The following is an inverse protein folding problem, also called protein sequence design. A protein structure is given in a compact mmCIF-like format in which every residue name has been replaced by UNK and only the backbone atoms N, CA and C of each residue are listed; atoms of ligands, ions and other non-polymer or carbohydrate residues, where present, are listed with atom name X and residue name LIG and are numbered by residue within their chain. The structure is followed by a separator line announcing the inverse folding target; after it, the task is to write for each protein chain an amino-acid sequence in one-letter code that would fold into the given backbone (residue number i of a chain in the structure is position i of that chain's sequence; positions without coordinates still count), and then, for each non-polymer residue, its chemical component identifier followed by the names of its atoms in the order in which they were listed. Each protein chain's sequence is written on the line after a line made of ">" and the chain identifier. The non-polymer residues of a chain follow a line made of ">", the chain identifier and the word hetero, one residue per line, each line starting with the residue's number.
data_IF_280282014630
#
_entry.id   IF_280282014630
#
_cell.length_a   1.000
_cell.length_b   1.000
_cell.length_c   1.000
_cell.angle_alpha   90.00
_cell.angle_beta   90.00
_cell.angle_gamma   90.00
#
_symmetry.space_group_name_H-M   'P 1'
#
loop_
_entity.id
_entity.type
_entity.pdbx_description
1 polymer ?
#
# COMPACT_ATOMS: atom_id res chain seq x y z
N UNK A 1 -11.75 -60.63 27.80
CA UNK A 1 -12.28 -59.44 27.21
C UNK A 1 -12.05 -58.46 27.74
N UNK A 2 -11.13 -58.17 26.56
CA UNK A 2 -10.19 -56.62 26.71
C UNK A 2 -9.66 -56.23 25.16
N UNK A 3 -9.93 -56.79 24.08
CA UNK A 3 -9.39 -56.31 22.83
C UNK A 3 -11.14 -55.42 22.18
N UNK A 4 -12.23 -56.03 22.49
CA UNK A 4 -13.34 -54.92 21.87
C UNK A 4 -13.63 -53.91 22.63
N UNK A 5 -13.65 -53.33 23.68
CA UNK A 5 -12.96 -51.94 24.01
C UNK A 5 -12.27 -51.17 23.56
N UNK A 6 -11.00 -51.69 23.02
CA UNK A 6 -10.26 -50.80 22.28
C UNK A 6 -10.76 -50.75 20.89
N UNK A 7 -11.44 -51.32 20.33
CA UNK A 7 -12.10 -51.32 18.65
C UNK A 7 -13.48 -50.02 19.49
N UNK A 8 -14.03 -50.09 19.92
CA UNK A 8 -14.89 -49.38 20.21
C UNK A 8 -14.80 -47.86 20.67
N UNK A 9 -13.42 -48.12 21.67
CA UNK A 9 -12.70 -46.49 21.58
C UNK A 9 -11.94 -45.69 20.31
N UNK A 10 -11.65 -46.67 19.24
CA UNK A 10 -11.37 -46.03 18.01
C UNK A 10 -12.44 -45.38 17.69
N UNK A 11 -13.47 -46.52 17.06
CA UNK A 11 -14.32 -45.75 16.82
C UNK A 11 -14.88 -44.55 17.29
N UNK A 12 -15.17 -44.76 18.45
CA UNK A 12 -15.78 -43.11 18.62
C UNK A 12 -14.30 -42.10 18.72
N UNK A 13 -13.36 -42.11 18.83
CA UNK A 13 -12.54 -41.22 18.24
C UNK A 13 -12.46 -40.95 16.54
N UNK A 14 -12.81 -41.31 15.84
CA UNK A 14 -13.11 -41.57 14.29
C UNK A 14 -14.29 -40.86 14.25
N UNK A 15 -15.36 -40.73 15.14
CA UNK A 15 -16.93 -40.11 14.81
C UNK A 15 -16.66 -39.07 15.25
N UNK A 16 -15.84 -38.52 16.27
CA UNK A 16 -14.97 -37.43 16.64
C UNK A 16 -14.89 -36.82 15.95
N UNK A 17 -13.46 -37.07 15.13
CA UNK A 17 -13.03 -36.38 14.03
C UNK A 17 -13.32 -36.64 13.05
N UNK A 18 -14.79 -37.10 12.73
CA UNK A 18 -15.56 -36.78 11.61
C UNK A 18 -16.24 -35.57 11.69
N UNK A 19 -17.33 -35.09 13.46
CA UNK A 19 -17.92 -34.38 13.51
C UNK A 19 -17.13 -32.94 13.69
N UNK A 20 -15.97 -32.90 13.89
CA UNK A 20 -15.05 -31.77 13.99
C UNK A 20 -15.03 -31.19 12.53
N UNK A 21 -14.33 -32.15 12.07
CA UNK A 21 -14.21 -31.70 10.17
C UNK A 21 -15.20 -30.92 9.76
N UNK A 22 -16.86 -31.90 10.10
CA UNK A 22 -17.98 -31.80 9.32
C UNK A 22 -18.47 -30.02 10.06
N UNK A 23 -17.89 -29.67 11.69
CA UNK A 23 -18.24 -28.31 12.29
C UNK A 23 -17.67 -27.30 11.61
N UNK A 24 -16.00 -27.73 10.81
CA UNK A 24 -15.16 -26.71 10.09
C UNK A 24 -15.42 -26.39 8.42
N UNK A 25 -16.40 -27.42 7.97
CA UNK A 25 -16.86 -26.72 6.61
C UNK A 25 -17.99 -26.31 6.94
N UNK A 26 -18.96 -26.08 8.08
CA UNK A 26 -20.20 -25.22 7.84
C UNK A 26 -19.75 -24.13 8.36
N UNK A 27 -18.56 -23.75 8.80
CA UNK A 27 -18.51 -22.41 9.23
C UNK A 27 -17.61 -21.33 8.18
N UNK A 28 -17.03 -22.74 7.01
CA UNK A 28 -16.33 -21.94 5.92
C UNK A 28 -17.62 -21.39 4.50
N UNK A 29 -18.91 -21.99 4.93
CA UNK A 29 -20.04 -21.18 4.50
C UNK A 29 -20.59 -19.83 4.89
N UNK A 30 -19.68 -19.10 5.04
CA UNK A 30 -20.40 -17.51 5.21
C UNK A 30 -20.47 -16.90 4.03
N UNK A 31 -21.23 -16.97 3.43
CA UNK A 31 -21.68 -16.02 1.84
C UNK A 31 -20.22 -15.92 0.87
N UNK A 32 -20.64 -15.74 -0.14
CA UNK A 32 -19.41 -15.62 -1.05
C UNK A 32 -19.34 -13.92 -0.51
N UNK A 33 -18.22 -13.45 -0.47
CA UNK A 33 -18.81 -12.01 0.01
C UNK A 33 -18.26 -11.50 -1.60
N UNK A 34 -19.20 -11.08 -1.86
CA UNK A 34 -19.39 -9.64 -3.14
C UNK A 34 -18.17 -9.63 -3.22
N UNK A 35 -17.13 -10.03 -4.10
CA UNK A 35 -15.72 -9.39 -5.15
C UNK A 35 -16.12 -8.24 -5.43
N UNK A 36 -16.37 -7.36 -4.51
CA UNK A 36 -16.14 -5.87 -4.97
C UNK A 36 -14.69 -5.97 -5.48
N UNK A 37 -14.12 -5.49 -6.53
CA UNK A 37 -13.00 -4.69 -6.32
C UNK A 37 -12.08 -4.22 -5.40
N UNK A 38 -11.07 -4.53 -4.50
CA UNK A 38 -10.51 -3.80 -3.71
C UNK A 38 -10.75 -2.47 -3.68
N UNK A 39 -11.43 -1.84 -3.06
CA UNK A 39 -12.50 0.03 -2.91
C UNK A 39 -10.85 0.51 -3.36
N UNK A 40 -10.74 1.10 -4.84
CA UNK A 40 -9.67 1.76 -5.10
C UNK A 40 -10.28 3.05 -3.87
N UNK A 41 -8.46 3.12 -2.96
CA UNK A 41 -8.77 3.41 -1.76
C UNK A 41 -9.26 5.37 -2.09
N UNK A 42 -10.52 5.79 -1.85
CA UNK A 42 -10.76 7.11 -1.93
C UNK A 42 -9.93 8.07 -2.29
N UNK A 43 -9.35 8.14 -1.44
CA UNK A 43 -7.78 8.75 -1.87
C UNK A 43 -7.54 8.77 -3.50
N UNK A 44 -7.05 7.96 -3.95
CA UNK A 44 -6.47 7.09 -5.20
C UNK A 44 -8.04 7.91 -6.50
N UNK A 45 -9.23 7.89 -6.10
CA UNK A 45 -10.48 8.14 -6.49
C UNK A 45 -9.68 9.67 -6.67
N UNK A 46 -9.98 10.80 -5.44
CA UNK A 46 -9.42 11.98 -5.23
C UNK A 46 -8.33 12.20 -6.11
N UNK A 47 -6.95 11.61 -6.03
CA UNK A 47 -6.38 12.08 -7.28
C UNK A 47 -6.57 11.77 -8.40
N UNK A 48 -7.36 10.80 -9.09
CA UNK A 48 -7.61 11.01 -10.38
C UNK A 48 -9.05 12.02 -10.72
N UNK A 49 -9.61 13.03 -9.65
CA UNK A 49 -10.20 13.80 -10.14
C UNK A 49 -8.89 15.36 -9.92
N UNK A 50 -8.32 15.32 -9.26
CA UNK A 50 -7.32 16.22 -9.14
C UNK A 50 -6.07 16.21 -10.36
N UNK A 51 -6.13 14.89 -10.95
CA UNK A 51 -5.51 14.71 -12.59
C UNK A 51 -6.64 15.13 -13.30
N UNK A 52 -7.79 15.34 -13.26
CA UNK A 52 -8.47 15.82 -15.05
C UNK A 52 -8.59 16.94 -14.83
N UNK A 53 -8.66 17.39 -13.74
CA UNK A 53 -8.65 19.21 -13.28
C UNK A 53 -7.33 20.09 -13.77
N UNK A 54 -6.21 19.27 -12.98
CA UNK A 54 -4.82 20.25 -13.16
C UNK A 54 -3.86 19.01 -13.68
N UNK A 55 -4.27 18.62 -14.92
CA UNK A 55 -3.39 17.56 -15.70
C UNK A 55 -1.83 18.04 -15.70
N UNK A 56 -1.21 19.51 -16.10
CA UNK A 56 0.13 20.05 -15.08
C UNK A 56 0.23 19.84 -14.45
N UNK A 57 0.01 19.98 -13.27
CA UNK A 57 0.56 19.85 -12.07
C UNK A 57 0.24 18.70 -11.49
N UNK A 58 -0.76 17.63 -12.38
CA UNK A 58 -1.33 16.17 -11.52
C UNK A 58 -0.91 15.42 -12.64
N UNK A 59 0.26 15.07 -13.29
CA UNK A 59 0.38 13.98 -14.47
C UNK A 59 -0.06 12.90 -14.48
N UNK A 60 -0.89 12.22 -15.69
CA UNK A 60 -1.38 10.83 -15.66
C UNK A 60 -0.03 9.86 -16.37
N UNK A 61 0.21 8.64 -16.37
CA UNK A 61 1.10 7.62 -17.05
C UNK A 61 0.87 7.80 -18.15
N UNK A 62 1.58 8.10 -19.01
CA UNK A 62 3.18 7.65 -19.20
C UNK A 62 4.13 8.79 -18.38
N UNK A 63 3.44 9.95 -18.35
CA UNK A 63 4.31 11.29 -17.72
C UNK A 63 4.84 11.15 -16.76
N UNK A 64 6.08 11.74 -16.41
CA UNK A 64 7.08 11.80 -15.35
C UNK A 64 6.51 12.87 -14.02
N UNK A 65 6.07 12.37 -13.19
CA UNK A 65 5.51 13.67 -11.86
C UNK A 65 6.39 14.45 -11.80
N UNK A 66 5.74 15.64 -11.12
CA UNK A 66 6.47 16.72 -11.06
C UNK A 66 6.63 17.49 -9.74
N UNK A 67 7.68 17.94 -9.26
CA UNK A 67 8.23 19.07 -8.26
C UNK A 67 6.54 19.89 -7.79
N UNK A 68 5.61 19.33 -7.02
CA UNK A 68 4.84 20.26 -6.39
C UNK A 68 5.04 21.79 -5.63
N UNK A 69 4.89 23.08 -6.04
CA UNK A 69 4.85 24.49 -5.11
C UNK A 69 4.63 23.62 -3.78
N UNK A 70 5.46 24.57 -2.94
CA UNK A 70 5.37 24.38 -1.21
C UNK A 70 4.23 25.41 -1.00
N UNK A 71 3.11 24.31 -0.41
CA UNK A 71 1.64 25.20 -0.15
C UNK A 71 0.86 24.80 -1.44
N UNK A 72 0.76 24.29 -2.27
CA UNK A 72 0.13 23.86 -3.22
C UNK A 72 -1.41 23.36 -2.75
N UNK A 73 -1.54 23.04 -1.36
CA UNK A 73 -2.69 22.67 -0.97
C UNK A 73 -3.88 23.97 -0.64
N UNK A 74 -3.56 25.14 -0.03
CA UNK A 74 -4.04 25.93 0.13
C UNK A 74 -4.54 26.57 -1.21
N UNK A 75 -3.56 26.41 -2.53
CA UNK A 75 -4.41 26.54 -3.65
C UNK A 75 -5.50 25.34 -4.41
N UNK A 76 -5.23 24.60 -3.81
CA UNK A 76 -5.90 23.30 -4.03
C UNK A 76 -7.30 23.45 -3.23
N UNK A 77 -6.92 23.81 -1.89
CA UNK A 77 -8.30 24.38 -0.87
C UNK A 77 -9.38 25.60 -2.14
N UNK A 78 -8.77 26.55 -2.19
CA UNK A 78 -9.36 27.28 -2.83
C UNK A 78 -10.59 26.46 -4.28
N UNK A 79 -9.79 25.60 -4.84
CA UNK A 79 -10.76 24.65 -5.68
C UNK A 79 -11.49 23.21 -5.63
N UNK A 80 -11.32 23.27 -3.96
CA UNK A 80 -11.72 21.84 -3.31
C UNK A 80 -13.25 21.90 -3.47
N UNK A 81 -13.91 23.27 -3.57
CA UNK A 81 -15.25 23.04 -3.06
C UNK A 81 -15.90 22.78 -5.16
N UNK A 82 -14.90 23.31 -5.62
CA UNK A 82 -15.91 23.12 -7.54
C UNK A 82 -14.91 21.55 -7.93
N UNK A 83 -14.53 20.38 -7.02
CA UNK A 83 -14.06 19.16 -7.01
C UNK A 83 -14.93 18.42 -5.83
N UNK A 84 -15.66 19.14 -5.59
CA UNK A 84 -16.30 18.05 -4.57
C UNK A 84 -15.93 17.15 -3.79
N UNK A 85 -15.00 17.72 -2.46
CA UNK A 85 -14.36 17.04 -2.11
C UNK A 85 -13.74 17.60 -0.87
N UNK A 86 -13.75 17.13 0.51
CA UNK A 86 -13.18 17.72 1.55
C UNK A 86 -11.73 18.65 1.87
N UNK A 87 -11.31 19.31 2.83
CA UNK A 87 -9.84 19.32 3.00
C UNK A 87 -9.08 18.11 3.72
N UNK A 88 -10.04 17.28 4.16
CA UNK A 88 -9.31 15.81 5.32
C UNK A 88 -9.10 15.19 3.70
N UNK A 89 -10.19 14.86 2.89
CA UNK A 89 -9.88 13.83 1.67
C UNK A 89 -8.87 14.22 0.92
N UNK A 90 -8.67 15.98 0.63
CA UNK A 90 -7.70 16.70 0.31
C UNK A 90 -5.90 16.48 0.61
N UNK A 91 -5.85 16.06 1.66
CA UNK A 91 -5.07 16.48 2.84
C UNK A 91 -4.10 14.80 2.76
N UNK A 92 -5.12 13.80 2.42
CA UNK A 92 -4.79 12.44 2.83
C UNK A 92 -4.51 12.18 0.86
N UNK A 93 -5.37 12.69 0.14
CA UNK A 93 -4.72 12.64 -1.27
C UNK A 93 -2.94 12.81 -1.74
N UNK A 94 -3.24 14.47 -1.07
CA UNK A 94 -1.73 14.94 -1.10
C UNK A 94 -1.02 13.71 -0.60
N UNK A 95 -0.69 13.98 0.56
CA UNK A 95 0.13 12.78 1.46
C UNK A 95 0.15 11.61 0.76
N UNK A 96 -0.46 10.86 0.30
CA UNK A 96 -0.42 9.70 -0.60
C UNK A 96 0.42 10.27 -2.19
N UNK A 97 0.22 10.89 -2.62
CA UNK A 97 0.80 11.31 -3.78
C UNK A 97 2.33 11.56 -3.64
N UNK A 98 2.70 12.49 -2.64
CA UNK A 98 3.58 13.01 -2.15
C UNK A 98 5.15 11.46 -1.43
N UNK A 99 4.34 10.92 -0.87
CA UNK A 99 4.71 9.44 -0.71
C UNK A 99 4.83 8.11 -1.92
N UNK A 100 5.00 8.78 -2.80
CA UNK A 100 4.80 7.77 -4.29
C UNK A 100 6.31 7.57 -4.50
N UNK A 101 6.61 6.25 -4.95
CA UNK A 101 8.23 6.37 -5.54
C UNK A 101 8.19 7.26 -7.00
N UNK A 102 7.38 7.06 -7.85
CA UNK A 102 7.43 8.14 -8.47
C UNK A 102 7.79 9.60 -8.44
N UNK A 103 7.09 9.75 -7.12
CA UNK A 103 7.53 11.17 -6.81
C UNK A 103 8.27 11.39 -6.53
N UNK A 104 9.67 10.85 -5.48
CA UNK A 104 10.68 11.06 -5.47
C UNK A 104 11.81 10.92 -6.43
N UNK A 105 11.29 10.09 -7.41
CA UNK A 105 11.96 10.12 -8.55
C UNK A 105 12.43 11.19 -9.28
N UNK A 106 10.99 12.72 -8.72
CA UNK A 106 10.97 13.45 -9.94
C UNK A 106 11.94 15.01 -9.13
N UNK A 107 12.29 14.97 -7.72
CA UNK A 107 12.71 15.71 -6.62
C UNK A 107 14.50 15.61 -7.35
N UNK A 108 14.72 16.14 -8.38
CA UNK A 108 15.89 16.50 -8.84
C UNK A 108 16.24 17.72 -8.40
N UNK A 109 17.96 17.79 -8.39
CA UNK A 109 18.44 19.00 -7.70
C UNK A 109 18.23 20.38 -8.69
N UNK A 110 17.86 21.35 -8.86
CA UNK A 110 17.29 22.41 -9.45
C UNK A 110 15.67 22.67 -10.43
N UNK A 111 15.24 21.34 -10.09
CA UNK A 111 13.79 21.13 -11.04
C UNK A 111 12.99 22.12 -10.38
N UNK A 112 12.53 22.87 -11.58
CA UNK A 112 11.74 23.53 -10.58
C UNK A 112 9.87 22.99 -10.57
N UNK A 113 9.53 23.56 -9.51
CA UNK A 113 8.40 23.34 -8.61
C UNK A 113 7.34 23.84 -9.36
N UNK A 114 5.91 23.10 -9.90
CA UNK A 114 5.20 23.73 -10.93
C UNK A 114 3.90 23.90 -9.48
N UNK A 115 3.07 25.27 -9.99
CA UNK A 115 1.82 25.44 -9.65
C UNK A 115 0.56 24.72 -10.15
N UNK A 116 -0.37 25.05 -9.79
CA UNK A 116 -1.45 24.51 -10.22
C UNK A 116 -1.57 24.97 -11.63
N UNK A 117 -1.25 25.75 -12.37
CA UNK A 117 -1.48 26.10 -13.81
C UNK A 117 0.24 25.73 -14.32
N UNK A 118 0.85 25.54 -13.68
CA UNK A 118 2.17 24.87 -14.52
C UNK A 118 3.33 25.86 -14.34
N UNK A 119 2.85 26.93 -13.96
CA UNK A 119 4.08 28.10 -13.81
C UNK A 119 4.53 27.75 -12.88
N UNK A 120 6.28 28.09 -12.86
CA UNK A 120 7.39 27.74 -11.95
C UNK A 120 7.56 28.71 -10.95
N UNK A 121 7.49 27.85 -9.65
CA UNK A 121 7.43 28.34 -8.72
C UNK A 121 8.40 27.57 -7.24
N UNK A 122 9.65 28.29 -7.85
CA UNK A 122 10.68 27.84 -7.26
C UNK A 122 11.41 26.59 -7.70
N UNK A 123 12.60 26.55 -6.56
CA UNK A 123 13.13 25.10 -7.41
C UNK A 123 13.25 24.13 -5.95
N UNK A 124 13.35 22.97 -6.44
CA UNK A 124 13.74 22.04 -5.29
C UNK A 124 15.53 22.32 -5.50
N UNK A 125 15.87 22.00 -4.15
CA UNK A 125 17.01 21.96 -3.29
C UNK A 125 17.50 20.43 -3.34
N UNK A 126 18.96 20.99 -3.84
CA UNK A 126 19.60 19.48 -3.41
C UNK A 126 19.11 18.74 -2.23
N UNK A 127 19.37 19.27 -0.95
CA UNK A 127 18.88 18.39 0.15
C UNK A 127 17.55 17.64 -0.07
N UNK A 128 16.79 18.14 -0.18
CA UNK A 128 15.60 17.94 -1.10
C UNK A 128 15.64 16.28 -2.08
N UNK A 129 16.05 16.64 -3.15
CA UNK A 129 16.38 15.84 -3.73
C UNK A 129 17.07 14.86 -3.54
N UNK A 130 18.29 14.70 -2.73
CA UNK A 130 19.09 13.77 -1.63
C UNK A 130 17.93 12.96 -0.83
N UNK A 131 17.37 13.70 0.03
CA UNK A 131 16.05 12.70 0.82
C UNK A 131 15.32 11.83 -0.11
N UNK A 132 15.02 12.85 -1.31
CA UNK A 132 13.75 11.72 -2.26
C UNK A 132 14.40 10.80 -2.56
N UNK A 133 16.18 10.76 -3.00
CA UNK A 133 16.87 9.58 -3.31
C UNK A 133 16.92 8.43 -2.28
N UNK A 134 17.10 8.98 -1.36
CA UNK A 134 17.27 8.03 -0.12
C UNK A 134 15.87 7.30 0.21
N UNK A 135 14.69 8.01 0.66
CA UNK A 135 13.22 7.60 0.41
C UNK A 135 13.62 6.68 -0.57
N UNK A 136 13.63 6.62 -1.63
CA UNK A 136 13.21 5.64 -2.96
C UNK A 136 14.12 4.57 -2.58
N UNK A 137 15.48 4.80 -2.70
CA UNK A 137 16.11 3.35 -1.88
C UNK A 137 16.01 2.51 -1.05
N UNK A 138 15.35 2.89 0.48
CA UNK A 138 15.44 2.44 1.67
C UNK A 138 13.59 1.68 0.79
N UNK A 139 12.55 2.30 0.67
CA UNK A 139 11.20 1.56 -0.24
C UNK A 139 11.77 0.40 -0.93
N UNK A 140 13.20 0.57 -1.72
CA UNK A 140 13.54 -0.49 -3.31
C UNK A 140 14.20 -1.84 -2.12
N UNK A 141 14.29 -1.98 -0.78
CA UNK A 141 14.68 -3.15 -0.08
C UNK A 141 13.27 -3.96 0.34
N UNK A 142 12.58 -4.35 0.04
CA UNK A 142 12.27 -5.43 0.50
C UNK A 142 12.52 -6.65 0.58
N UNK A 143 13.44 -7.23 1.67
CA UNK A 143 13.34 -9.26 2.11
C UNK A 143 14.53 -9.56 1.29
N UNK A 144 15.43 -8.55 0.65
CA UNK A 144 16.98 -9.22 0.66
C UNK A 144 17.81 -9.66 2.15
N UNK A 145 17.17 -9.29 3.00
CA UNK A 145 17.68 -10.09 4.78
C UNK A 145 17.18 -10.56 4.97
N UNK A 146 16.11 -11.77 4.67
CA UNK A 146 15.39 -12.66 5.36
C UNK A 146 16.18 -14.18 5.09
N UNK A 147 16.58 -13.61 3.59
CA UNK A 147 17.10 -15.02 2.91
C UNK A 147 18.39 -15.66 3.57
N UNK A 148 19.40 -15.03 4.12
CA UNK A 148 20.41 -15.56 4.42
C UNK A 148 20.82 -15.97 6.14
N UNK A 149 19.79 -15.72 6.80
CA UNK A 149 19.65 -16.92 7.98
C UNK A 149 19.00 -18.36 8.40
N UNK A 150 18.41 -18.68 6.97
CA UNK A 150 18.18 -20.27 7.25
C UNK A 150 19.32 -20.97 6.98
N UNK A 151 20.33 -20.74 6.48
CA UNK A 151 21.42 -21.84 6.79
C UNK A 151 22.67 -21.80 7.75
N UNK A 152 22.05 -22.11 9.03
CA UNK A 152 23.05 -22.80 9.86
C UNK A 152 22.76 -24.31 9.89
N UNK A 153 23.52 -25.35 9.49
CA UNK A 153 23.59 -26.44 9.70
C UNK A 153 23.39 -27.05 11.05
N UNK A 154 22.44 -27.90 11.64
CA UNK A 154 21.98 -28.61 12.91
C UNK A 154 23.43 -29.61 13.03
N UNK A 155 24.13 -29.57 14.14
CA UNK A 155 24.75 -30.39 14.52
C UNK A 155 24.51 -31.27 15.44
N UNK A 156 24.21 -32.78 15.89
CA UNK A 156 23.51 -33.46 16.51
C UNK A 156 24.71 -33.08 17.85
N UNK A 157 23.70 -33.60 19.39
CA UNK A 157 24.82 -33.70 20.65
C UNK A 157 25.14 -34.64 20.55
N UNK A 158 26.18 -34.81 21.06
CA UNK A 158 27.21 -36.05 21.52
C UNK A 158 26.32 -36.21 23.30
N UNK A 159 26.65 -37.57 22.55
CA UNK A 159 26.24 -38.40 24.22
C UNK A 159 27.50 -38.63 25.33
#
# INVERSE_FOLDING_TARGET
>A
MGFEELAALKAELAEQAKRATQAKAAQDRRAPATQGKPPVDAVVRIIGKLQKHFPVAFPKNPAPKVPLKIGIFDDLLTHATALEVTEAELRDALRTWCRGARYWACLTDGAQRLDLTGQGVGQVTQAEAYRGQQLRAGRSQPDAARSKMASQPEQPPRA
#
